data_IF_094317463915
#
_entry.id   IF_094317463915
#
_cell.length_a   1.000
_cell.length_b   1.000
_cell.length_c   1.000
_cell.angle_alpha   90.00
_cell.angle_beta   90.00
_cell.angle_gamma   90.00
#
_symmetry.space_group_name_H-M   'P 1'
#
loop_
_entity.id
_entity.type
_entity.pdbx_description
1 polymer ?
#
# COMPACT_ATOMS: atom_id res chain seq x y z
N UNK A 1 -34.47 -14.38 38.63
CA UNK A 1 -34.13 -14.72 37.07
C UNK A 1 -32.72 -13.79 36.42
N UNK A 2 -31.77 -13.94 37.00
CA UNK A 2 -30.36 -13.62 36.40
C UNK A 2 -29.87 -13.71 35.15
N UNK A 3 -30.47 -12.45 34.13
CA UNK A 3 -29.97 -13.12 32.61
C UNK A 3 -28.60 -12.96 32.70
N UNK A 4 -27.66 -14.00 32.57
CA UNK A 4 -26.24 -13.51 32.09
C UNK A 4 -25.64 -13.08 31.07
N UNK A 5 -25.27 -11.98 31.12
CA UNK A 5 -24.58 -11.10 29.93
C UNK A 5 -23.35 -11.69 29.20
N UNK A 6 -24.22 -12.90 27.93
CA UNK A 6 -23.06 -13.50 27.23
C UNK A 6 -22.40 -12.60 26.18
N UNK A 7 -21.23 -11.77 26.61
CA UNK A 7 -20.07 -11.38 26.29
C UNK A 7 -19.41 -11.60 25.04
N UNK A 8 -20.09 -11.91 23.94
CA UNK A 8 -19.54 -12.81 22.30
C UNK A 8 -18.35 -11.30 22.50
N UNK A 9 -16.88 -11.53 22.59
CA UNK A 9 -15.70 -10.97 21.76
C UNK A 9 -16.17 -11.32 20.33
N UNK A 10 -16.72 -9.52 20.07
CA UNK A 10 -16.23 -9.89 18.59
C UNK A 10 -15.05 -9.99 17.73
N UNK A 11 -14.89 -11.26 17.33
CA UNK A 11 -13.30 -11.14 16.69
C UNK A 11 -13.54 -10.27 15.15
N UNK A 12 -13.21 -9.17 15.46
CA UNK A 12 -13.17 -8.07 14.28
C UNK A 12 -13.22 -9.25 13.13
N UNK A 13 -13.46 -9.48 12.34
CA UNK A 13 -13.63 -9.99 10.80
C UNK A 13 -12.50 -9.49 10.25
N UNK A 14 -11.36 -10.01 9.55
CA UNK A 14 -10.56 -9.55 8.99
C UNK A 14 -10.88 -9.46 7.66
N UNK A 15 -11.17 -8.02 7.14
CA UNK A 15 -11.35 -7.42 6.24
C UNK A 15 -10.77 -8.67 5.07
N UNK A 16 -11.55 -9.17 3.97
CA UNK A 16 -11.05 -9.74 2.94
C UNK A 16 -9.71 -9.61 2.55
N UNK A 17 -9.50 -7.95 1.74
CA UNK A 17 -8.61 -6.99 1.45
C UNK A 17 -7.33 -7.35 2.19
N UNK A 18 -7.60 -7.46 3.68
CA UNK A 18 -6.08 -7.56 4.57
C UNK A 18 -5.63 -9.28 4.68
N UNK A 19 -6.44 -10.09 4.52
CA UNK A 19 -5.96 -11.44 4.19
C UNK A 19 -5.64 -11.45 3.03
N UNK A 20 -5.92 -11.28 2.05
CA UNK A 20 -5.30 -11.61 0.74
C UNK A 20 -3.40 -10.58 0.72
N UNK A 21 -3.90 -9.94 1.08
CA UNK A 21 -2.12 -9.08 1.28
C UNK A 21 -1.20 -9.79 2.35
N UNK A 22 -1.66 -10.01 3.07
CA UNK A 22 -0.78 -11.10 4.04
C UNK A 22 -0.73 -12.64 3.33
N UNK A 23 -1.34 -13.38 2.66
CA UNK A 23 -1.20 -14.58 1.59
C UNK A 23 -0.65 -14.36 0.41
N UNK A 24 -0.02 -12.95 -0.02
CA UNK A 24 0.62 -12.61 -0.64
C UNK A 24 1.86 -12.23 -0.70
N UNK A 25 1.80 -11.63 1.11
CA UNK A 25 3.38 -11.51 1.51
C UNK A 25 3.99 -12.95 2.05
N UNK A 26 3.29 -13.97 2.12
CA UNK A 26 3.86 -15.27 2.26
C UNK A 26 4.12 -15.92 1.33
N UNK A 27 3.94 -15.70 0.25
CA UNK A 27 4.25 -16.45 -1.39
C UNK A 27 6.20 -16.34 -1.68
N UNK A 28 6.61 -17.79 -1.32
CA UNK A 28 7.91 -17.80 -1.42
C UNK A 28 8.78 -16.40 -2.38
N UNK A 29 8.23 -16.31 -3.77
CA UNK A 29 8.70 -15.30 -4.85
C UNK A 29 8.94 -13.56 -3.91
N UNK A 30 7.41 -13.63 -3.37
CA UNK A 30 7.16 -11.99 -2.72
C UNK A 30 7.87 -11.65 -1.96
N UNK A 31 7.95 -13.09 -0.80
CA UNK A 31 8.10 -13.11 0.65
C UNK A 31 10.09 -12.57 0.52
N UNK A 32 10.69 -13.33 -0.43
CA UNK A 32 11.84 -13.52 -0.43
C UNK A 32 12.55 -12.06 -0.74
N UNK A 33 11.63 -10.89 -1.84
CA UNK A 33 11.92 -9.71 -1.97
C UNK A 33 11.71 -8.65 -0.82
N UNK A 34 10.59 -9.08 -0.11
CA UNK A 34 10.43 -8.58 0.75
C UNK A 34 11.63 -8.35 2.24
N UNK A 35 11.98 -9.33 2.43
CA UNK A 35 13.29 -9.73 3.28
C UNK A 35 14.43 -8.65 2.58
N UNK A 36 14.81 -8.98 1.36
CA UNK A 36 15.78 -7.66 0.59
C UNK A 36 15.64 -6.87 0.72
N UNK A 37 14.53 -6.29 0.49
CA UNK A 37 13.95 -4.80 1.00
C UNK A 37 14.23 -4.36 2.33
N UNK A 38 13.94 -5.37 3.32
CA UNK A 38 13.89 -5.18 4.49
C UNK A 38 15.59 -5.05 4.95
N UNK A 39 16.40 -5.72 4.44
CA UNK A 39 17.92 -5.74 4.91
C UNK A 39 18.47 -4.25 3.66
N UNK A 40 17.70 -3.85 3.41
CA UNK A 40 17.75 -1.88 2.67
C UNK A 40 19.66 -1.95 2.27
N UNK A 41 20.04 -2.96 1.99
CA UNK A 41 20.80 -2.82 1.11
C UNK A 41 21.46 -2.67 -0.38
N UNK A 42 20.71 -2.85 -1.45
CA UNK A 42 20.38 -2.60 -2.44
C UNK A 42 19.07 -2.49 -2.78
N UNK A 43 18.67 -1.79 -4.12
CA UNK A 43 17.46 -1.50 -4.70
C UNK A 43 16.80 -2.83 -4.95
N UNK A 44 15.36 -3.14 -4.66
CA UNK A 44 15.00 -4.41 -4.95
C UNK A 44 14.15 -4.26 -6.26
N UNK A 45 14.28 -4.95 -7.47
CA UNK A 45 13.22 -4.82 -8.50
C UNK A 45 12.22 -5.69 -8.29
N UNK A 46 10.93 -5.70 -8.57
CA UNK A 46 10.02 -6.08 -8.77
C UNK A 46 9.23 -6.50 -10.49
N UNK A 47 9.64 -7.58 -11.06
CA UNK A 47 9.51 -7.72 -12.69
C UNK A 47 8.35 -7.77 -12.79
N UNK A 48 7.49 -8.21 -14.03
CA UNK A 48 6.62 -8.95 -14.77
C UNK A 48 5.19 -8.00 -13.62
N UNK A 49 5.25 -6.73 -13.41
CA UNK A 49 3.95 -6.19 -12.45
C UNK A 49 3.22 -5.52 -13.23
N UNK A 50 2.00 -6.01 -13.84
CA UNK A 50 1.06 -4.72 -14.56
C UNK A 50 0.58 -3.58 -14.35
N UNK A 51 0.08 -2.40 -14.60
CA UNK A 51 -0.32 -1.52 -13.73
C UNK A 51 -1.14 -1.62 -12.81
N UNK A 52 -2.43 -2.59 -12.61
CA UNK A 52 -3.75 -2.80 -12.03
C UNK A 52 -2.88 -3.40 -10.24
N UNK A 53 -1.69 -4.21 -10.72
CA UNK A 53 -1.00 -5.57 -9.53
C UNK A 53 0.16 -4.18 -8.61
N UNK A 54 0.17 -2.55 -9.57
CA UNK A 54 1.58 -2.06 -8.63
C UNK A 54 0.50 -1.86 -7.15
N UNK A 55 -0.86 -1.11 -7.23
CA UNK A 55 -1.24 -0.81 -6.08
C UNK A 55 -1.60 -1.98 -5.66
N UNK A 56 -1.82 -3.20 -5.62
CA UNK A 56 -1.85 -4.52 -4.78
C UNK A 56 -0.18 -4.73 -4.33
N UNK A 57 0.76 -4.82 -4.81
CA UNK A 57 1.81 -4.85 -4.52
C UNK A 57 2.69 -3.63 -3.19
N UNK A 58 2.20 -2.59 -4.05
CA UNK A 58 2.49 -1.50 -2.95
C UNK A 58 2.18 -1.58 -1.55
N UNK A 59 0.94 -2.13 -1.23
CA UNK A 59 -0.25 -2.41 -0.24
C UNK A 59 0.89 -3.47 0.66
N UNK A 60 1.10 -4.62 -0.11
CA UNK A 60 1.66 -5.50 0.60
C UNK A 60 3.16 -5.53 1.06
N UNK A 61 3.70 -4.49 0.42
CA UNK A 61 5.07 -4.22 0.75
C UNK A 61 4.61 -2.82 2.22
N UNK A 62 4.07 -2.17 1.96
CA UNK A 62 3.53 -1.24 3.13
C UNK A 62 3.16 -1.97 4.52
N UNK A 63 2.16 -3.18 4.06
CA UNK A 63 1.69 -3.91 5.57
C UNK A 63 3.12 -4.63 5.92
N UNK A 64 4.08 -4.70 4.96
CA UNK A 64 4.95 -5.39 5.70
C UNK A 64 6.11 -4.88 6.38
N UNK A 65 6.36 -3.34 5.86
CA UNK A 65 7.48 -2.66 6.31
C UNK A 65 6.97 -1.72 7.56
N UNK A 66 8.16 -2.25 8.71
CA UNK A 66 7.35 -0.99 9.86
C UNK A 66 7.33 0.15 9.45
N UNK A 67 7.41 1.10 8.75
CA UNK A 67 8.22 1.91 8.35
C UNK A 67 7.21 2.90 7.67
N UNK A 68 7.40 4.17 7.55
CA UNK A 68 6.16 5.23 6.56
C UNK A 68 7.60 4.37 5.03
N UNK A 69 6.34 4.40 4.09
CA UNK A 69 6.37 4.09 2.08
C UNK A 69 6.08 4.84 1.82
N UNK A 70 6.87 5.60 0.85
CA UNK A 70 6.93 6.82 0.02
C UNK A 70 6.87 5.68 -1.33
N UNK A 71 5.68 6.27 -2.16
CA UNK A 71 5.55 5.50 -3.47
C UNK A 71 5.57 6.86 -4.69
N UNK A 72 6.60 6.83 -5.57
CA UNK A 72 6.90 7.89 -5.98
C UNK A 72 6.16 7.40 -7.27
N UNK A 73 5.60 8.67 -8.49
CA UNK A 73 4.91 8.16 -9.38
C UNK A 73 5.71 9.04 -10.61
N UNK A 74 5.95 8.35 -11.62
CA UNK A 74 6.36 9.13 -12.79
C UNK A 74 5.62 10.58 -13.62
N UNK A 75 4.33 10.72 -12.71
CA UNK A 75 3.34 11.86 -13.33
C UNK A 75 2.39 11.71 -11.74
N UNK A 76 2.03 13.02 -11.95
CA UNK A 76 0.92 13.40 -11.44
C UNK A 76 -0.37 12.55 -11.54
N UNK A 77 -0.60 12.48 -12.90
CA UNK A 77 -1.77 11.79 -13.41
C UNK A 77 -1.53 9.61 -13.10
N UNK A 78 -0.43 9.75 -12.93
CA UNK A 78 0.00 8.15 -12.77
C UNK A 78 -0.02 7.77 -10.92
N UNK A 79 0.29 9.15 -10.10
CA UNK A 79 -0.06 9.24 -8.84
C UNK A 79 -1.50 8.84 -8.43
N UNK A 80 -2.54 9.59 -9.28
CA UNK A 80 -3.86 9.56 -8.96
C UNK A 80 -4.78 8.47 -9.37
N UNK A 81 -4.07 7.98 -10.33
CA UNK A 81 -4.93 6.10 -10.85
C UNK A 81 -4.49 5.60 -9.73
N UNK A 82 -2.87 5.47 -9.07
CA UNK A 82 -2.54 4.76 -8.30
C UNK A 82 -3.14 4.94 -7.04
N UNK A 83 -3.46 5.83 -6.54
CA UNK A 83 -3.83 6.38 -4.97
C UNK A 83 -4.99 5.46 -4.98
N UNK A 84 -6.03 5.90 -6.08
CA UNK A 84 -7.85 5.43 -6.27
C UNK A 84 -7.77 4.08 -6.38
N UNK A 85 -6.86 3.33 -6.73
CA UNK A 85 -6.60 1.98 -6.66
C UNK A 85 -6.23 1.18 -5.45
N UNK A 86 -5.21 1.97 -4.58
CA UNK A 86 -4.77 1.99 -3.88
C UNK A 86 -5.55 1.60 -2.61
N UNK A 87 -6.19 3.10 -2.44
CA UNK A 87 -7.50 2.89 -1.19
C UNK A 87 -8.33 1.33 -0.81
N UNK A 88 -8.36 0.93 -2.13
CA UNK A 88 -8.68 -0.59 -2.20
C UNK A 88 -8.35 -1.29 -1.05
N UNK A 89 -6.96 -1.34 -1.03
CA UNK A 89 -6.16 -2.39 -0.56
C UNK A 89 -5.56 -2.00 1.16
N UNK A 90 -5.45 -0.26 0.73
CA UNK A 90 -4.96 0.16 2.20
C UNK A 90 -5.43 1.71 2.36
N UNK A 91 -6.65 1.51 3.13
CA UNK A 91 -7.54 3.13 2.93
C UNK A 91 -6.99 4.24 3.58
N UNK A 92 -5.52 4.20 4.72
CA UNK A 92 -5.25 4.96 5.36
C UNK A 92 -3.88 5.55 4.48
N UNK A 93 -4.19 5.44 3.65
CA UNK A 93 -2.92 5.98 2.52
C UNK A 93 -3.02 7.49 1.91
N UNK A 94 -2.17 7.73 1.98
CA UNK A 94 -2.42 9.48 1.97
C UNK A 94 -1.56 10.04 1.19
N UNK A 95 -2.25 11.21 0.01
CA UNK A 95 -1.95 11.49 -1.22
C UNK A 95 -1.10 12.88 -1.15
N UNK A 96 0.08 13.20 -1.55
CA UNK A 96 0.33 14.27 -1.34
C UNK A 96 0.58 14.89 -2.53
N UNK A 97 -0.42 16.14 -2.86
CA UNK A 97 -0.13 16.99 -4.23
C UNK A 97 0.73 17.95 -4.82
N UNK A 98 1.31 17.60 -5.85
CA UNK A 98 2.04 18.17 -6.20
C UNK A 98 1.72 19.31 -6.22
N UNK A 99 2.66 20.65 -5.73
CA UNK A 99 2.30 22.18 -6.17
C UNK A 99 2.40 22.27 -7.49
N UNK A 100 1.16 22.70 -8.43
CA UNK A 100 0.70 23.29 -9.38
C UNK A 100 2.02 24.61 -9.24
N UNK A 101 3.30 24.42 -9.25
CA UNK A 101 3.95 26.01 -9.67
C UNK A 101 3.55 25.98 -11.32
N UNK A 102 2.06 26.61 -11.75
CA UNK A 102 2.05 27.77 -12.54
C UNK A 102 3.21 28.23 -12.85
N UNK A 103 4.13 28.00 -13.98
CA UNK A 103 5.30 28.40 -14.49
C UNK A 103 4.73 29.92 -14.46
N UNK A 104 5.34 30.84 -13.69
CA UNK A 104 5.11 32.28 -13.87
C UNK A 104 5.50 32.94 -14.89
N UNK A 105 4.37 33.34 -15.40
CA UNK A 105 4.38 34.14 -16.41
C UNK A 105 5.20 34.99 -16.72
N UNK A 106 6.43 35.01 -17.27
CA UNK A 106 6.44 36.40 -17.67
C UNK A 106 6.67 37.56 -16.15
N UNK A 107 7.76 37.34 -15.50
CA UNK A 107 8.35 38.94 -15.21
C UNK A 107 9.53 39.02 -15.84
N UNK A 108 9.03 40.28 -16.89
CA UNK A 108 9.60 40.92 -17.30
C UNK A 108 10.59 42.45 -16.70
#
# INVERSE_FOLDING_TARGET
MKLRHFRRKFAVEKSISSELLERAAQTAPIARKLEQVGTQRAPVKFSHIIAPGQAFLAAVIARRMPKTVWIVCPSVRKQDSLYETILNWLPATQFLPEAEFAAVENVL
#
